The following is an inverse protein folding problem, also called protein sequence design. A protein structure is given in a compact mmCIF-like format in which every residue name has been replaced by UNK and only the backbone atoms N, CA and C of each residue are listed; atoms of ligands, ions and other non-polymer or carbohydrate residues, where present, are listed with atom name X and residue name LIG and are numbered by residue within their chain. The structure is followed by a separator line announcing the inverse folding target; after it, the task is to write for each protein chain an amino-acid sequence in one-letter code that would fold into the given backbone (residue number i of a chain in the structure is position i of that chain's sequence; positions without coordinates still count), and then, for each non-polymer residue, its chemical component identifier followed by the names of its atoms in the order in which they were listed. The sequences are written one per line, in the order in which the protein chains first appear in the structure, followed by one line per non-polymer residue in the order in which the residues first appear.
data_IF_884119493211
#
_entry.id   IF_884119493211
#
_cell.length_a   1.000
_cell.length_b   1.000
_cell.length_c   1.000
_cell.angle_alpha   90.00
_cell.angle_beta   90.00
_cell.angle_gamma   90.00
#
_symmetry.space_group_name_H-M   'P 1'
#
loop_
_entity.id
_entity.type
_entity.pdbx_description
1 polymer ?
#
# COMPACT_ATOMS: atom_id res chain seq x y z
N UNK A 1 3.16 6.82 10.76
CA UNK A 1 1.50 7.04 10.85
C UNK A 1 0.87 6.64 12.06
N UNK A 2 0.19 7.28 12.60
CA UNK A 2 -0.47 7.06 13.48
C UNK A 2 -2.06 6.34 13.04
N UNK A 3 -2.75 4.85 13.81
CA UNK A 3 -3.44 4.34 13.48
C UNK A 3 -3.51 4.05 12.08
N UNK A 4 -2.80 3.83 11.15
CA UNK A 4 -2.88 3.15 9.71
C UNK A 4 -3.79 2.52 9.80
N UNK A 5 -4.40 2.37 8.20
CA UNK A 5 -6.19 1.99 7.99
C UNK A 5 -5.48 0.33 7.98
N UNK A 6 -4.21 0.19 7.15
CA UNK A 6 -3.66 -1.14 7.04
C UNK A 6 -2.51 -1.12 7.33
N UNK A 7 -2.10 -2.00 8.37
CA UNK A 7 -1.34 -2.54 9.22
C UNK A 7 -0.89 -3.79 9.08
N UNK A 8 0.04 -4.32 8.63
CA UNK A 8 0.05 -6.19 8.73
C UNK A 8 1.79 -6.20 9.18
N UNK A 9 1.92 -7.69 9.16
CA UNK A 9 3.55 -8.30 9.76
C UNK A 9 4.29 -8.57 8.44
N UNK A 10 4.84 -8.38 8.43
CA UNK A 10 5.61 -8.92 6.75
C UNK A 10 6.95 -10.21 7.57
N UNK A 11 6.71 -11.39 6.26
CA UNK A 11 7.83 -12.09 6.27
C UNK A 11 8.99 -11.65 5.84
N UNK A 12 10.38 -11.97 6.66
CA UNK A 12 11.65 -11.78 6.03
C UNK A 12 12.06 -13.28 5.65
N UNK A 13 12.37 -13.32 3.88
CA UNK A 13 12.43 -14.85 4.03
C UNK A 13 13.87 -14.95 3.26
N UNK A 14 14.92 -16.30 3.72
CA UNK A 14 16.32 -16.26 3.66
C UNK A 14 16.45 -15.80 1.98
N UNK A 15 16.12 -15.97 1.34
CA UNK A 15 15.99 -15.44 -0.13
C UNK A 15 16.21 -13.90 -0.35
N UNK A 16 15.24 -13.46 0.34
CA UNK A 16 15.10 -11.41 0.80
C UNK A 16 16.34 -11.25 0.52
N UNK A 17 17.50 -11.60 1.31
CA UNK A 17 18.73 -10.99 1.81
C UNK A 17 19.75 -11.01 0.57
N UNK A 18 20.25 -10.22 0.52
CA UNK A 18 21.45 -9.81 0.18
C UNK A 18 23.38 -10.18 0.23
N UNK A 19 24.47 -10.37 -0.42
CA UNK A 19 25.27 -10.65 0.76
C UNK A 19 25.77 -9.91 1.50
N UNK A 20 25.62 -8.82 2.13
CA UNK A 20 25.80 -8.17 3.33
C UNK A 20 25.45 -9.03 4.54
N UNK A 21 23.94 -9.55 4.18
CA UNK A 21 23.12 -10.43 4.88
C UNK A 21 21.98 -9.01 5.25
N UNK A 22 22.01 -7.72 4.90
CA UNK A 22 20.53 -7.14 4.73
C UNK A 22 19.83 -7.67 3.74
N UNK A 23 18.43 -7.47 4.19
CA UNK A 23 16.98 -7.31 2.99
C UNK A 23 17.58 -6.91 1.25
N UNK A 24 17.69 -7.22 0.57
CA UNK A 24 17.97 -6.69 -0.67
C UNK A 24 16.55 -5.41 -0.76
N UNK A 25 17.39 -4.17 -1.58
CA UNK A 25 16.75 -3.02 -1.80
C UNK A 25 15.28 -3.15 -2.07
N UNK A 26 15.32 -4.17 -3.82
CA UNK A 26 14.22 -4.80 -4.28
C UNK A 26 13.51 -5.08 -3.88
N UNK A 27 13.59 -5.84 -2.75
CA UNK A 27 12.58 -6.83 -2.09
C UNK A 27 11.51 -5.52 -1.47
N UNK A 28 11.79 -4.08 -1.73
CA UNK A 28 10.69 -3.01 -0.40
C UNK A 28 9.57 -3.05 -1.17
N UNK A 29 10.11 -3.66 -2.45
CA UNK A 29 8.85 -3.04 -3.42
C UNK A 29 7.51 -4.20 -2.91
N UNK A 30 8.11 -5.30 -2.89
CA UNK A 30 7.20 -6.66 -2.69
C UNK A 30 6.32 -6.47 -1.11
N UNK A 31 7.45 -5.96 0.00
CA UNK A 31 6.97 -5.52 0.95
C UNK A 31 5.82 -4.52 0.71
N UNK A 32 6.05 -3.13 0.15
CA UNK A 32 4.77 -2.30 -0.20
C UNK A 32 3.85 -3.03 -0.90
N UNK A 33 3.87 -4.01 -1.95
CA UNK A 33 2.35 -4.87 -2.52
C UNK A 33 1.90 -5.77 -1.73
N UNK A 34 2.31 -6.07 -0.85
CA UNK A 34 2.00 -6.40 0.72
C UNK A 34 1.06 -6.13 1.05
N UNK A 35 1.79 -4.66 1.72
CA UNK A 35 0.57 -4.28 2.49
C UNK A 35 -0.28 -3.65 1.17
N UNK A 36 -0.15 -3.26 0.15
CA UNK A 36 -1.09 -2.26 -0.52
C UNK A 36 -2.45 -3.72 -0.91
N UNK A 37 -1.75 -5.00 -0.44
CA UNK A 37 -3.12 -5.92 -0.58
C UNK A 37 -3.46 -6.05 0.25
N UNK A 38 -3.19 -6.02 1.46
CA UNK A 38 -3.93 -5.80 3.16
C UNK A 38 -4.78 -4.57 3.25
N UNK A 39 -4.36 -3.32 2.28
CA UNK A 39 -4.94 -2.27 2.20
C UNK A 39 -6.70 -2.64 1.56
N UNK A 40 -6.78 -2.94 -0.20
CA UNK A 40 -7.53 -3.49 -0.62
C UNK A 40 -8.92 -4.14 -0.22
N UNK A 41 -7.46 -5.69 0.78
CA UNK A 41 -8.86 -6.55 1.13
C UNK A 41 -9.86 -5.84 2.38
N UNK A 42 -9.20 -4.95 2.91
CA UNK A 42 -10.10 -4.50 3.98
C UNK A 42 -11.26 -2.97 3.01
N UNK A 43 -10.99 -2.76 2.29
CA UNK A 43 -11.76 -2.09 1.23
C UNK A 43 -12.72 -3.04 1.01
N UNK A 44 -12.38 -4.34 0.45
CA UNK A 44 -13.38 -5.29 0.21
C UNK A 44 -14.27 -6.48 0.90
N UNK A 45 -13.52 -6.03 1.84
CA UNK A 45 -14.57 -6.41 2.96
C UNK A 45 -15.60 -5.18 3.09
N UNK A 46 -15.85 -3.89 3.32
CA UNK A 46 -16.10 -3.05 3.65
C UNK A 46 -17.57 -2.87 2.70
N UNK A 47 -16.97 -3.26 1.31
CA UNK A 47 -18.23 -2.98 0.54
C UNK A 47 -18.68 -4.92 -0.05
N UNK A 48 -18.40 -5.30 0.77
CA UNK A 48 -19.28 -7.20 0.82
C UNK A 48 -18.70 -7.91 -0.18
N UNK A 49 -17.40 -7.72 -0.93
CA UNK A 49 -16.89 -8.88 -1.62
C UNK A 49 -16.18 -9.77 -0.87
N UNK A 50 -16.39 -10.76 -0.95
CA UNK A 50 -16.15 -12.12 -0.40
C UNK A 50 -14.77 -12.85 -0.58
N UNK A 51 -14.44 -12.80 -2.02
CA UNK A 51 -13.03 -13.53 -2.48
C UNK A 51 -12.40 -12.07 -3.10
N UNK A 52 -11.17 -12.22 -2.64
CA UNK A 52 -9.80 -11.33 -3.15
C UNK A 52 -8.80 -12.50 -3.43
N UNK A 53 -8.49 -13.14 -4.61
CA UNK A 53 -7.40 -13.80 -4.47
C UNK A 53 -6.14 -12.18 -5.28
N UNK A 54 -5.40 -12.04 -4.66
CA UNK A 54 -4.40 -11.55 -5.04
C UNK A 54 -4.83 -10.06 -5.11
N UNK A 55 -5.34 -9.77 -4.06
CA UNK A 55 -6.27 -8.36 -4.52
C UNK A 55 -6.43 -8.03 -5.65
N UNK A 56 -7.39 -8.76 -6.56
CA UNK A 56 -8.05 -8.60 -7.95
C UNK A 56 -9.29 -8.34 -7.52
N UNK A 57 -9.07 -7.26 -8.02
CA UNK A 57 -11.00 -6.41 -7.16
C UNK A 57 -11.78 -6.50 -8.47
N UNK A 58 -12.76 -7.06 -9.41
CA UNK A 58 -12.99 -6.73 -10.72
C UNK A 58 -13.67 -5.26 -10.44
N UNK A 59 -13.18 -4.07 -11.98
CA UNK A 59 -14.01 -2.92 -11.53
C UNK A 59 -12.89 -1.96 -10.68
N UNK A 60 -11.68 -2.20 -10.17
CA UNK A 60 -10.60 -2.01 -9.15
C UNK A 60 -9.73 -1.87 -9.72
N UNK A 61 -9.11 -2.60 -10.75
CA UNK A 61 -7.60 -2.94 -11.34
C UNK A 61 -6.82 -1.71 -11.48
N UNK A 62 -6.29 -1.74 -11.27
CA UNK A 62 -4.75 -0.91 -11.69
C UNK A 62 -3.72 -1.49 -11.88
N UNK A 63 -2.51 -0.48 -12.48
CA UNK A 63 -1.60 -0.37 -12.99
C UNK A 63 -0.39 0.45 -12.14
N UNK A 64 0.68 -0.02 -11.96
CA UNK A 64 1.70 0.96 -10.84
C UNK A 64 2.05 1.81 -11.95
N UNK A 65 2.53 3.71 -11.99
CA UNK A 65 2.53 4.44 -12.51
C UNK A 65 4.20 4.82 -11.94
N UNK A 66 4.33 4.95 -10.81
CA UNK A 66 5.67 5.51 -10.17
C UNK A 66 5.49 4.90 -8.76
N UNK A 67 6.73 4.31 -8.36
CA UNK A 67 6.33 4.15 -6.85
C UNK A 67 8.35 4.45 -6.64
N UNK A 68 8.01 5.22 -5.55
CA UNK A 68 9.40 6.01 -4.73
C UNK A 68 9.52 5.16 -3.52
N UNK A 69 11.06 5.28 -2.65
CA UNK A 69 11.42 4.30 -2.05
C UNK A 69 12.41 5.02 -1.35
N UNK A 70 12.66 5.45 0.14
CA UNK A 70 13.72 5.88 0.59
C UNK A 70 14.12 5.26 1.97
N UNK A 71 15.42 4.47 1.95
CA UNK A 71 16.16 3.15 2.65
C UNK A 71 16.43 4.64 4.01
N UNK A 72 16.18 4.30 5.16
CA UNK A 72 16.43 4.70 6.54
C UNK A 72 17.14 4.11 7.06
N UNK A 73 16.92 2.80 7.42
CA UNK A 73 18.10 2.02 7.86
C UNK A 73 18.05 0.53 7.46
N UNK A 74 18.81 -0.48 7.45
CA UNK A 74 18.79 -1.84 7.18
C UNK A 74 17.55 -2.34 7.90
N UNK A 75 17.33 -3.77 6.93
CA UNK A 75 16.54 -4.91 7.38
C UNK A 75 17.03 -6.03 7.70
N UNK A 76 17.28 -6.52 8.70
CA UNK A 76 18.54 -8.11 9.17
C UNK A 76 17.06 -9.32 9.59
N UNK A 77 17.61 -9.98 8.46
CA UNK A 77 16.62 -11.68 8.97
C UNK A 77 15.89 -11.77 9.99
N UNK A 78 16.57 -11.44 11.34
CA UNK A 78 16.26 -11.63 12.42
C UNK A 78 14.96 -10.59 13.21
N UNK A 79 14.99 -8.94 12.20
CA UNK A 79 14.08 -8.42 12.35
C UNK A 79 12.73 -8.87 12.28
N UNK A 80 11.51 -8.33 13.16
CA UNK A 80 10.50 -8.25 13.47
C UNK A 80 10.01 -7.30 12.44
N UNK A 81 9.22 -7.52 11.14
CA UNK A 81 9.28 -6.25 10.02
C UNK A 81 7.61 -6.04 10.26
N UNK A 82 7.32 -4.86 10.25
CA UNK A 82 5.74 -4.33 10.08
C UNK A 82 5.78 -3.26 8.73
N UNK A 83 4.51 -3.31 7.99
CA UNK A 83 4.20 -2.71 6.88
C UNK A 83 3.10 -1.93 7.59
N UNK A 84 3.24 -0.85 6.68
CA UNK A 84 1.77 0.40 7.12
C UNK A 84 1.64 1.15 5.73
N UNK A 85 0.20 1.20 5.48
CA UNK A 85 -0.11 1.80 4.36
C UNK A 85 -1.38 2.62 4.96
N UNK A 86 -1.60 3.93 4.32
CA UNK A 86 -2.53 5.27 4.00
C UNK A 86 -2.91 5.50 2.75
N UNK A 87 -3.80 5.85 2.70
CA UNK A 87 -4.37 6.63 0.91
C UNK A 87 -3.43 7.97 1.18
N UNK A 88 -2.96 8.73 0.17
CA UNK A 88 -2.85 10.18 0.00
C UNK A 88 -3.49 10.97 -0.48
N UNK A 89 -3.92 10.77 -2.24
CA UNK A 89 -4.59 11.43 -2.86
C UNK A 89 -5.67 10.47 -3.49
N UNK A 90 -6.53 10.75 -4.19
CA UNK A 90 -7.59 10.42 -4.84
C UNK A 90 -7.80 10.72 -6.12
N UNK A 91 -7.66 11.15 -7.37
CA UNK A 91 -8.42 11.70 -8.43
C UNK A 91 -9.60 10.59 -9.23
N UNK A 92 -9.77 11.27 -10.57
CA UNK A 92 -11.01 10.50 -11.11
C UNK A 92 -10.43 9.06 -11.84
N UNK A 93 -9.20 8.90 -12.38
CA UNK A 93 -8.74 8.08 -12.86
C UNK A 93 -7.34 7.18 -12.06
N UNK A 94 -7.35 7.76 -11.11
CA UNK A 94 -6.23 7.57 -10.22
C UNK A 94 -6.07 7.80 -8.82
N UNK A 95 -5.18 7.23 -7.95
CA UNK A 95 -4.68 6.91 -6.85
C UNK A 95 -3.70 6.90 -6.10
N UNK A 96 -2.81 7.61 -4.63
CA UNK A 96 -1.57 7.58 -4.55
C UNK A 96 -1.64 6.98 -3.13
N UNK A 97 -0.83 6.41 -2.87
CA UNK A 97 -0.40 5.43 -1.54
C UNK A 97 0.92 5.76 -1.14
N UNK A 98 0.58 6.10 0.58
CA UNK A 98 2.23 6.60 1.86
C UNK A 98 2.21 4.98 2.00
N UNK A 99 3.36 4.51 2.14
CA UNK A 99 4.09 3.47 2.74
C UNK A 99 5.15 3.69 4.08
N UNK A 100 4.92 2.63 5.12
CA UNK A 100 6.06 2.90 5.55
C UNK A 100 6.62 1.07 6.53
N UNK A 101 7.63 1.27 6.30
CA UNK A 101 8.11 0.17 6.71
C UNK A 101 8.73 0.18 8.33
N UNK A 102 8.41 -0.61 9.38
CA UNK A 102 9.57 -0.64 10.52
C UNK A 102 9.41 -2.01 11.40
N UNK A 103 10.59 -1.68 11.91
CA UNK A 103 11.51 -3.61 12.71
C UNK A 103 11.03 -2.83 14.14
N UNK A 104 10.78 -3.96 15.07
CA UNK A 104 10.47 -3.76 16.28
C UNK A 104 9.35 -4.72 17.06
N UNK A 105 9.00 -5.30 18.42
CA UNK A 105 8.25 -5.85 18.67
C UNK A 105 6.13 -5.30 18.33
N UNK A 106 6.64 -3.99 17.62
CA UNK A 106 5.59 -3.62 18.02
C UNK A 106 5.54 -2.29 17.00
N UNK A 107 4.82 -1.69 15.90
CA UNK A 107 4.80 -0.93 14.88
C UNK A 107 4.93 0.46 15.21
N UNK A 108 3.94 0.51 16.67
CA UNK A 108 4.22 1.93 17.08
C UNK A 108 5.45 2.25 18.06
N UNK A 109 6.16 1.38 18.33
CA UNK A 109 7.43 1.08 19.52
C UNK A 109 8.30 1.03 18.23
N UNK A 110 8.41 0.52 16.86
CA UNK A 110 9.23 0.35 16.12
C UNK A 110 10.03 1.57 15.52
N UNK A 111 11.12 0.88 14.74
CA UNK A 111 12.21 1.89 14.32
C UNK A 111 11.69 2.17 12.51
N UNK A 112 11.40 2.85 12.50
CA UNK A 112 11.17 4.09 10.93
C UNK A 112 12.58 3.11 10.04
N UNK A 113 12.31 1.92 9.25
CA UNK A 113 13.32 1.59 8.50
C UNK A 113 13.38 1.84 6.53
N UNK A 114 12.25 1.91 6.26
CA UNK A 114 11.69 2.69 5.09
C UNK A 114 10.26 3.34 5.09
N UNK A 115 10.44 4.15 3.92
CA UNK A 115 9.21 5.06 3.79
C UNK A 115 9.26 5.30 2.36
N UNK A 116 8.18 5.16 1.66
CA UNK A 116 7.11 5.09 0.56
C UNK A 116 6.04 5.82 -0.08
N UNK A 117 5.84 6.12 -1.56
CA UNK A 117 5.00 6.36 -2.09
C UNK A 117 4.80 5.75 -3.63
N UNK A 118 3.72 5.25 -3.84
CA UNK A 118 3.43 4.79 -4.88
C UNK A 118 1.78 5.41 -5.50
N UNK A 119 2.10 6.02 -7.12
CA UNK A 119 0.98 6.33 -8.18
C UNK A 119 0.57 5.17 -8.60
N UNK A 120 -1.16 4.89 -8.86
CA UNK A 120 -1.79 4.10 -9.23
C UNK A 120 -2.44 4.40 -10.48
N UNK A 121 -3.00 3.61 -11.61
CA UNK A 121 -3.92 4.15 -12.41
C UNK A 121 -4.94 2.87 -12.46
N UNK A 122 -6.09 3.38 -12.66
CA UNK A 122 -6.97 2.51 -12.86
C UNK A 122 -7.16 1.89 -14.34
N UNK A 123 -7.48 0.69 -14.64
CA UNK A 123 -7.07 0.05 -15.88
C UNK A 123 -8.01 -1.18 -16.28
N UNK A 124 -8.59 -1.09 -17.62
CA UNK A 124 -9.12 -2.35 -18.13
C UNK A 124 -8.18 -3.37 -18.34
N UNK A 125 -7.60 -4.31 -17.75
CA UNK A 125 -6.96 -5.19 -18.76
C UNK A 125 -7.42 -5.85 -20.31
N UNK A 126 -8.79 -5.83 -20.08
CA UNK A 126 -9.85 -6.63 -21.63
C UNK A 126 -9.71 -5.68 -22.24
N UNK A 127 -10.22 -4.35 -21.81
CA UNK A 127 -10.28 -3.24 -23.02
C UNK A 127 -8.85 -2.52 -22.83
N UNK A 128 -8.05 -2.94 -22.36
CA UNK A 128 -6.52 -2.21 -22.51
C UNK A 128 -6.59 -0.76 -22.42
N UNK A 129 -7.18 -0.24 -21.51
CA UNK A 129 -7.78 1.33 -21.61
C UNK A 129 -7.69 1.55 -19.94
N UNK A 130 -7.39 3.07 -19.70
CA UNK A 130 -7.11 3.35 -18.33
C UNK A 130 -8.98 3.61 -17.95
N UNK A 131 -9.77 3.66 -16.95
CA UNK A 131 -11.08 3.35 -16.71
C UNK A 131 -10.91 4.37 -15.49
N UNK A 132 -12.21 4.91 -14.87
CA UNK A 132 -12.57 6.02 -13.81
C UNK A 132 -13.15 4.78 -12.66
N UNK A 133 -12.66 5.71 -11.69
CA UNK A 133 -12.47 4.97 -10.14
C UNK A 133 -14.14 4.01 -9.99
N UNK A 134 -13.73 2.85 -9.49
CA UNK A 134 -14.89 2.72 -9.18
C UNK A 134 -16.43 3.68 -7.90
N UNK A 135 -17.19 3.66 -8.24
CA UNK A 135 -17.80 4.80 -7.54
C UNK A 135 -17.80 4.63 -6.40
N UNK A 136 -17.34 3.36 -5.77
CA UNK A 136 -17.72 3.08 -3.99
C UNK A 136 -16.34 3.55 -3.70
N UNK A 137 -15.17 3.47 -4.53
CA UNK A 137 -13.95 3.67 -4.05
C UNK A 137 -13.97 5.00 -3.10
N UNK A 138 -14.01 6.10 -3.38
CA UNK A 138 -13.93 7.44 -3.05
C UNK A 138 -14.33 7.38 -1.31
N UNK A 139 -15.62 7.03 -1.49
CA UNK A 139 -16.62 7.11 0.05
C UNK A 139 -16.05 6.08 1.25
N UNK A 140 -15.41 4.75 0.66
CA UNK A 140 -15.17 3.43 1.23
C UNK A 140 -13.85 4.00 1.98
N UNK A 141 -13.15 4.48 1.00
CA UNK A 141 -11.66 4.87 1.52
C UNK A 141 -12.11 6.62 2.89
N UNK A 142 -12.56 7.21 2.16
CA UNK A 142 -12.87 8.47 3.56
C UNK A 142 -13.57 7.30 4.53
N UNK A 143 -14.55 6.91 4.14
CA UNK A 143 -14.96 5.93 5.65
C UNK A 143 -13.62 5.34 6.71
N UNK A 144 -13.22 4.87 5.42
CA UNK A 144 -12.47 3.80 6.32
C UNK A 144 -11.01 4.89 7.23
N UNK A 145 -10.63 5.50 6.44
CA UNK A 145 -9.72 6.48 6.84
C UNK A 145 -10.47 7.70 8.15
N UNK A 146 -11.50 7.61 8.13
CA UNK A 146 -11.98 8.93 9.16
C UNK A 146 -11.97 9.99 8.82
N UNK A 147 -11.61 10.41 7.25
CA UNK A 147 -11.03 11.40 6.76
C UNK A 147 -12.51 12.31 5.58
N UNK A 148 -12.83 13.45 5.51
CA UNK A 148 -13.78 13.88 4.42
C UNK A 148 -13.10 13.50 3.20
N UNK A 149 -14.28 13.24 2.17
CA UNK A 149 -13.89 13.00 0.76
C UNK A 149 -12.58 13.35 0.20
N UNK A 150 -13.45 15.12 0.13
CA UNK A 150 -12.18 16.14 0.01
C UNK A 150 -11.08 16.54 0.12
N UNK A 151 -10.51 15.69 1.07
CA UNK A 151 -9.20 15.32 2.21
C UNK A 151 -8.43 15.10 0.59
N UNK A 152 -9.26 14.10 0.23
CA UNK A 152 -8.31 12.80 -0.98
C UNK A 152 -7.71 13.43 -2.49
N UNK A 153 -8.67 14.76 -2.47
CA UNK A 153 -8.38 15.77 -3.79
C UNK A 153 -6.95 15.82 -3.98
N UNK A 154 -5.94 15.81 -5.19
CA UNK A 154 -5.31 16.44 -5.26
C UNK A 154 -5.16 17.92 -5.50
N UNK A 155 -4.38 18.83 -4.95
CA UNK A 155 -4.12 20.02 -4.60
C UNK A 155 -4.02 20.37 -5.67
N UNK A 156 -4.87 21.22 -6.63
CA UNK A 156 -4.79 22.52 -8.01
C UNK A 156 -3.15 23.29 -7.34
N UNK A 157 -2.37 22.31 -8.65
CA UNK A 157 -1.34 23.53 -8.64
C UNK A 157 -1.32 24.50 -10.00
#
# INVERSE_FOLDING_TARGET
MKKPPALTRLEIRYGDLDPYGHVNNAVYLEFFEKVRICYWRVLADMVGIEKLEAGDIPGARYVIAETTVRYKAPIFFEDILHGAARMRTIGNRSYAMDFELRTGETYGGGTLVAEGSAAHVFFDPLENTVQQRPDWFLRTVAKLEGRPEAAFFPEDH
#
